data_IF_555830853763
#
_entry.id   IF_555830853763
#
_cell.length_a   1.000
_cell.length_b   1.000
_cell.length_c   1.000
_cell.angle_alpha   90.00
_cell.angle_beta   90.00
_cell.angle_gamma   90.00
#
_symmetry.space_group_name_H-M   'P 1'
#
loop_
_entity.id
_entity.type
_entity.pdbx_description
1 polymer ?
#
# COMPACT_ATOMS: atom_id res chain seq x y z
N UNK A 1 -8.61 7.65 -15.44
CA UNK A 1 -9.53 7.26 -14.36
C UNK A 1 -9.05 7.87 -12.96
N UNK A 2 -9.89 8.17 -11.97
CA UNK A 2 -9.11 8.79 -10.80
C UNK A 2 -9.15 7.58 -9.93
N UNK A 3 -7.93 7.88 -8.85
CA UNK A 3 -7.68 6.92 -7.97
C UNK A 3 -7.61 7.30 -6.97
N UNK A 4 -7.69 6.50 -5.18
CA UNK A 4 -7.35 6.74 -3.92
C UNK A 4 -6.33 7.02 -4.21
N UNK A 5 -5.72 7.87 -3.14
CA UNK A 5 -4.09 7.76 -2.46
C UNK A 5 -4.27 8.33 -1.37
N UNK A 6 -3.46 7.56 -0.06
CA UNK A 6 -3.12 7.92 1.20
C UNK A 6 -1.69 8.07 1.50
N UNK A 7 -1.57 9.43 1.92
CA UNK A 7 0.14 9.80 2.61
C UNK A 7 -0.42 9.48 3.86
N UNK A 8 0.18 8.32 4.53
CA UNK A 8 0.60 8.04 6.25
C UNK A 8 1.89 8.05 6.22
N UNK A 9 1.65 8.18 7.81
CA UNK A 9 3.03 7.97 8.34
C UNK A 9 3.08 6.77 9.06
N UNK A 10 4.05 5.55 9.42
CA UNK A 10 3.81 4.68 10.19
C UNK A 10 4.76 4.69 10.97
N UNK A 11 4.34 3.81 12.54
CA UNK A 11 4.97 4.04 13.60
C UNK A 11 5.01 5.25 14.41
N UNK A 12 4.01 5.89 14.35
CA UNK A 12 3.59 7.27 14.88
C UNK A 12 1.82 7.96 14.93
N UNK A 13 1.76 8.26 16.20
CA UNK A 13 0.52 8.55 15.97
C UNK A 13 0.91 10.46 16.17
N UNK A 14 1.93 11.03 15.86
CA UNK A 14 2.20 12.51 15.65
C UNK A 14 1.87 12.87 13.99
N UNK A 15 1.67 13.32 13.44
CA UNK A 15 1.50 13.56 11.89
C UNK A 15 2.96 14.46 11.79
N UNK A 16 3.26 14.26 10.77
CA UNK A 16 4.94 14.28 10.07
C UNK A 16 6.64 13.97 10.96
N UNK A 17 6.29 12.50 11.96
CA UNK A 17 7.17 11.80 12.03
C UNK A 17 7.11 10.54 11.65
N UNK A 18 7.93 9.49 12.26
CA UNK A 18 7.83 7.90 11.61
C UNK A 18 8.67 8.06 10.48
N UNK A 19 7.71 6.78 9.12
CA UNK A 19 8.30 6.74 8.38
C UNK A 19 6.70 7.21 7.34
N UNK A 20 7.21 7.93 6.65
CA UNK A 20 6.55 8.30 5.94
C UNK A 20 5.82 7.29 4.17
N UNK A 21 4.66 7.10 3.93
CA UNK A 21 4.12 5.80 3.31
C UNK A 21 3.44 6.81 2.50
N UNK A 22 3.35 6.33 0.80
CA UNK A 22 2.45 6.49 -0.27
C UNK A 22 1.72 5.22 -0.42
N UNK A 23 0.50 5.13 -0.40
CA UNK A 23 -0.62 4.08 -0.42
C UNK A 23 -1.68 4.37 -1.48
N UNK A 24 -1.60 3.75 -2.64
CA UNK A 24 -2.47 3.63 -3.64
C UNK A 24 -3.34 2.69 -3.31
N UNK A 25 -4.87 2.97 -3.24
CA UNK A 25 -5.75 1.95 -2.75
C UNK A 25 -6.41 1.27 -3.89
N UNK A 26 -6.31 1.89 -4.96
CA UNK A 26 -6.69 1.01 -6.38
C UNK A 26 -5.34 0.75 -7.41
N UNK A 27 -5.08 -0.29 -7.64
CA UNK A 27 -3.71 -0.42 -8.32
C UNK A 27 -4.17 -1.05 -9.19
N UNK A 28 -5.38 -1.82 -9.50
CA UNK A 28 -6.19 -2.40 -10.74
C UNK A 28 -5.67 -1.63 -11.97
N UNK A 29 -5.10 -2.47 -13.29
CA UNK A 29 -4.96 -1.71 -14.37
C UNK A 29 -3.48 -1.22 -14.44
N UNK A 30 -3.11 -0.58 -13.43
CA UNK A 30 -1.52 -0.23 -13.45
C UNK A 30 -0.38 -0.97 -14.27
N UNK A 31 0.08 -0.79 -15.10
CA UNK A 31 0.92 -1.73 -15.36
C UNK A 31 2.12 -0.84 -14.46
N UNK A 32 3.16 -2.22 -14.21
CA UNK A 32 4.34 -1.97 -13.62
C UNK A 32 5.33 -0.33 -14.16
N UNK A 33 5.21 0.03 -15.17
CA UNK A 33 6.04 0.94 -15.36
C UNK A 33 5.46 2.44 -14.68
N UNK A 34 3.89 2.27 -15.00
CA UNK A 34 2.90 3.38 -14.64
C UNK A 34 3.38 3.48 -12.89
N UNK A 35 3.50 2.10 -12.33
CA UNK A 35 3.21 2.04 -10.89
C UNK A 35 4.83 2.18 -10.06
N UNK A 36 6.02 2.09 -10.76
CA UNK A 36 7.37 2.52 -10.96
C UNK A 36 7.33 3.98 -11.33
N UNK A 37 6.87 4.79 -11.59
CA UNK A 37 6.70 6.28 -12.59
C UNK A 37 6.42 6.93 -11.16
N UNK A 38 5.16 6.63 -10.60
CA UNK A 38 4.43 6.76 -9.60
C UNK A 38 5.21 7.01 -8.30
N UNK A 39 5.70 5.62 -8.13
CA UNK A 39 6.96 5.64 -6.83
C UNK A 39 7.51 6.82 -6.58
N UNK A 40 8.43 6.74 -8.03
CA UNK A 40 9.47 7.41 -8.15
C UNK A 40 9.05 9.07 -8.15
N UNK A 41 7.66 9.97 -8.72
CA UNK A 41 7.13 10.72 -8.09
C UNK A 41 6.79 10.99 -6.95
N UNK A 42 6.36 9.97 -6.11
CA UNK A 42 6.44 10.50 -4.75
C UNK A 42 7.24 10.92 -3.89
N UNK A 43 8.82 10.69 -4.07
CA UNK A 43 9.84 10.98 -3.48
C UNK A 43 10.00 10.25 -2.49
N UNK A 44 8.97 8.98 -1.94
CA UNK A 44 8.69 8.91 -0.52
C UNK A 44 10.15 7.62 -0.68
N UNK A 45 10.07 7.07 0.53
CA UNK A 45 11.17 6.00 0.33
C UNK A 45 10.59 4.84 -0.44
N UNK A 46 9.34 4.69 0.31
CA UNK A 46 8.56 3.33 -0.81
C UNK A 46 6.87 4.06 -0.50
N UNK A 47 6.72 3.40 -1.86
CA UNK A 47 4.84 3.74 -2.33
C UNK A 47 4.16 2.24 -2.39
N UNK A 48 3.12 1.71 -1.78
CA UNK A 48 2.63 0.83 -2.30
C UNK A 48 1.51 0.77 -3.20
N UNK A 49 0.76 -0.30 -3.64
CA UNK A 49 -0.49 -0.47 -4.74
C UNK A 49 -1.13 -1.53 -3.89
N UNK A 50 -2.39 -1.47 -3.59
CA UNK A 50 -3.04 -2.19 -3.01
C UNK A 50 -4.15 -2.62 -4.54
N UNK A 51 -4.03 -4.56 -4.40
CA UNK A 51 -4.51 -4.88 -5.49
C UNK A 51 -5.74 -5.81 -4.91
N UNK A 52 -6.86 -6.55 -6.03
CA UNK A 52 -7.33 -7.76 -5.61
C UNK A 52 -6.49 -8.94 -4.71
N UNK A 53 -6.98 -9.29 -4.02
CA UNK A 53 -6.24 -10.86 -3.79
C UNK A 53 -5.96 -11.80 -4.81
N UNK A 54 -4.87 -12.72 -4.95
CA UNK A 54 -4.69 -13.61 -5.98
C UNK A 54 -4.99 -14.53 -5.41
N UNK A 55 -5.41 -15.41 -3.87
CA UNK A 55 -5.86 -16.14 -3.07
C UNK A 55 -6.84 -16.09 -2.58
N UNK A 56 -7.71 -17.03 -1.77
CA UNK A 56 -8.68 -16.90 -1.12
C UNK A 56 -8.80 -16.66 0.19
N UNK A 57 -7.29 -17.10 0.93
CA UNK A 57 -7.17 -16.31 2.04
C UNK A 57 -6.57 -15.03 2.01
N UNK A 58 -6.44 -14.56 1.36
CA UNK A 58 -5.97 -13.15 1.40
C UNK A 58 -7.00 -12.04 1.71
N UNK A 59 -6.95 -11.13 1.98
CA UNK A 59 -7.32 -9.91 1.93
C UNK A 59 -7.48 -8.69 0.70
N UNK A 60 -6.44 -8.86 0.29
CA UNK A 60 -6.11 -7.67 -1.03
C UNK A 60 -4.40 -8.18 -0.73
N UNK A 61 -3.77 -7.75 -1.99
CA UNK A 61 -2.70 -8.12 -2.53
C UNK A 61 -2.22 -6.81 -2.63
N UNK A 62 -0.77 -6.78 -1.84
CA UNK A 62 0.27 -5.60 -2.34
C UNK A 62 1.08 -5.53 -3.17
N UNK A 63 1.64 -4.50 -3.36
CA UNK A 63 2.58 -4.43 -4.15
C UNK A 63 4.04 -3.29 -4.07
N UNK A 64 5.06 -3.43 -3.92
CA UNK A 64 5.61 -2.12 -3.21
C UNK A 64 7.05 -1.82 -4.02
N UNK A 65 7.12 -0.36 -4.19
CA UNK A 65 7.70 -0.01 -4.97
C UNK A 65 9.09 1.39 -3.95
N UNK A 66 10.14 1.23 -4.24
CA UNK A 66 11.11 2.23 -3.80
C UNK A 66 10.97 3.04 -4.81
N UNK A 67 11.60 4.29 -5.24
CA UNK A 67 11.54 5.24 -6.27
C UNK A 67 12.55 4.30 -7.74
N UNK A 68 13.00 3.74 -7.35
CA UNK A 68 14.27 2.87 -8.42
C UNK A 68 13.69 1.42 -9.05
N UNK A 69 12.98 0.59 -7.77
CA UNK A 69 12.49 -0.42 -8.09
C UNK A 69 11.17 -1.04 -6.76
N UNK A 70 10.74 -2.52 -7.48
CA UNK A 70 10.13 -3.30 -6.88
C UNK A 70 10.73 -3.93 -5.94
N UNK A 71 9.93 -3.93 -4.51
CA UNK A 71 10.38 -5.03 -3.64
C UNK A 71 9.32 -6.17 -3.38
N UNK A 72 9.79 -6.88 -3.53
CA UNK A 72 8.89 -8.63 -2.62
C UNK A 72 8.58 -8.29 -1.56
N UNK A 73 8.82 -7.38 -0.24
CA UNK A 73 8.84 -7.05 1.22
C UNK A 73 9.09 -5.81 1.61
N UNK A 74 8.50 -5.49 2.92
CA UNK A 74 9.00 -4.19 3.22
C UNK A 74 8.21 -4.50 4.57
N UNK A 75 8.74 -4.15 5.98
CA UNK A 75 7.89 -4.43 7.32
C UNK A 75 6.84 -2.77 7.68
N UNK A 76 7.62 -1.40 7.26
CA UNK A 76 6.37 -0.75 7.46
C UNK A 76 5.27 -0.15 6.50
N UNK A 77 6.20 -0.40 4.60
CA UNK A 77 4.50 -0.32 4.10
C UNK A 77 3.42 -1.57 4.45
N UNK A 78 4.15 -2.85 4.92
CA UNK A 78 3.30 -3.96 5.21
C UNK A 78 1.78 -3.28 5.67
N UNK A 79 2.70 -2.48 7.00
CA UNK A 79 1.75 -2.05 8.32
C UNK A 79 1.10 -0.60 7.85
N UNK A 80 1.60 0.01 7.17
CA UNK A 80 0.78 1.11 6.74
C UNK A 80 -0.22 0.74 5.37
N UNK A 81 -0.21 -0.11 5.00
CA UNK A 81 -1.31 -0.51 3.76
C UNK A 81 -2.43 -0.82 4.30
N UNK A 82 -1.83 -2.03 5.34
CA UNK A 82 -3.10 -2.57 6.11
C UNK A 82 -4.19 -1.57 6.98
N UNK A 83 -3.13 -0.70 7.52
CA UNK A 83 -4.22 0.29 8.00
C UNK A 83 -4.90 1.17 7.37
N UNK A 84 -4.30 1.57 6.14
CA UNK A 84 -4.87 2.27 4.71
C UNK A 84 -6.00 1.87 4.08
N UNK A 85 -6.07 0.00 4.10
CA UNK A 85 -6.94 -0.32 3.71
C UNK A 85 -8.20 -0.80 4.64
N UNK A 86 -8.22 -1.13 5.62
CA UNK A 86 -9.11 -0.65 6.36
C UNK A 86 -9.79 0.34 6.56
N UNK A 87 -9.22 1.85 6.94
CA UNK A 87 -9.58 3.03 6.78
C UNK A 87 -10.19 3.21 5.34
N UNK A 88 -9.88 2.83 4.13
CA UNK A 88 -10.20 3.21 3.33
C UNK A 88 -11.55 2.03 2.99
N UNK A 89 -12.46 1.22 3.83
CA UNK A 89 -13.60 0.25 3.66
C UNK A 89 -13.33 -0.66 3.42
N UNK A 90 -12.08 -0.99 3.73
CA UNK A 90 -11.39 -2.64 3.68
C UNK A 90 -12.23 -3.55 4.36
N UNK A 91 -12.47 -4.67 4.65
CA UNK A 91 -13.36 -5.41 5.53
C UNK A 91 -12.62 -6.79 5.12
N UNK A 92 -12.01 -7.33 6.23
CA UNK A 92 -11.70 -8.18 6.31
C UNK A 92 -12.32 -9.57 6.39
N UNK A 93 -12.06 -10.96 5.72
CA UNK A 93 -13.25 -12.02 5.96
C UNK A 93 -12.97 -12.96 7.40
N UNK A 94 -12.21 -12.55 8.13
CA UNK A 94 -12.13 -13.45 9.58
C UNK A 94 -12.01 -12.05 10.26
N UNK A 95 -12.97 -11.98 11.38
CA UNK A 95 -13.48 -10.69 12.34
C UNK A 95 -11.72 -10.65 13.10
N UNK A 96 -10.99 -9.07 13.23
CA UNK A 96 -9.83 -9.61 13.82
C UNK A 96 -8.39 -9.67 13.26
N UNK A 97 -8.43 -10.30 12.02
CA UNK A 97 -7.37 -10.91 11.17
C UNK A 97 -7.64 -10.33 9.53
N UNK A 98 -6.26 -9.53 9.29
CA UNK A 98 -6.17 -9.23 7.82
C UNK A 98 -4.89 -10.08 7.18
N UNK A 99 -5.01 -10.56 6.25
CA UNK A 99 -3.84 -11.19 5.55
C UNK A 99 -3.58 -10.35 4.32
N UNK A 100 -1.98 -10.38 4.23
CA UNK A 100 -1.86 -9.55 2.79
C UNK A 100 -1.55 -10.74 2.16
N UNK A 101 -2.56 -11.73 0.91
CA UNK A 101 -1.44 -11.84 0.00
C UNK A 101 -0.57 -11.43 -1.26
#
# INVERSE_FOLDING_TARGET
MRRRFVQCDVFTSVPTRGNGLAVVIDGEGLSDSAMQQFAAWTNLAETTFLLAPTTQEADYKVRIFTPAREMLFAGHPTLGSCASWIQCGGKPRTQGLVRQG
#
